data_IF_997646162017
#
_entry.id   IF_997646162017
#
_cell.length_a   1.000
_cell.length_b   1.000
_cell.length_c   1.000
_cell.angle_alpha   90.00
_cell.angle_beta   90.00
_cell.angle_gamma   90.00
#
_symmetry.space_group_name_H-M   'P 1'
#
loop_
_entity.id
_entity.type
_entity.pdbx_description
1 polymer ?
#
# COMPACT_ATOMS: atom_id res chain seq x y z
N UNK A 1 9.03 7.10 26.92
CA UNK A 1 9.56 7.27 25.66
C UNK A 1 8.13 6.71 24.32
N UNK A 2 7.65 7.33 23.60
CA UNK A 2 6.72 6.56 22.77
C UNK A 2 7.66 5.54 21.81
N UNK A 3 6.75 4.53 21.85
CA UNK A 3 7.18 3.22 20.92
C UNK A 3 6.75 3.62 19.50
N UNK A 4 7.49 3.39 18.15
CA UNK A 4 7.02 3.61 17.20
C UNK A 4 7.50 2.56 16.05
N UNK A 5 6.84 2.89 14.62
CA UNK A 5 7.38 1.32 13.63
C UNK A 5 8.05 2.01 12.70
N UNK A 6 8.83 1.38 12.24
CA UNK A 6 9.31 1.65 10.25
C UNK A 6 9.14 0.36 9.79
N UNK A 7 8.50 0.30 8.78
CA UNK A 7 8.44 -0.66 7.68
C UNK A 7 8.99 -0.54 6.35
N UNK A 8 10.06 -1.06 6.13
CA UNK A 8 10.58 -0.83 4.46
C UNK A 8 10.45 -2.14 3.18
N UNK A 9 10.14 -1.76 2.68
CA UNK A 9 9.41 -2.65 1.35
C UNK A 9 10.08 -2.19 0.24
N UNK A 10 10.54 -2.94 -0.57
CA UNK A 10 11.61 -2.64 -1.88
C UNK A 10 10.77 -3.59 -2.93
N UNK A 11 10.48 -2.79 -4.09
CA UNK A 11 9.95 -3.41 -5.26
C UNK A 11 10.67 -3.42 -6.36
N UNK A 12 10.69 -4.13 -7.44
CA UNK A 12 11.24 -4.40 -8.43
C UNK A 12 10.55 -4.45 -9.56
N UNK A 13 10.40 -3.60 -10.48
CA UNK A 13 10.39 -3.42 -12.16
C UNK A 13 10.85 -3.09 -12.96
N UNK A 14 9.76 -2.80 -13.76
CA UNK A 14 10.33 -2.28 -15.42
C UNK A 14 9.77 -0.64 -16.11
N UNK A 15 10.76 0.61 -16.04
CA UNK A 15 10.52 1.46 -16.81
C UNK A 15 9.69 1.63 -17.62
N UNK A 16 9.50 1.15 -18.48
CA UNK A 16 8.68 0.72 -19.72
C UNK A 16 7.79 0.04 -19.13
N UNK A 17 6.05 0.42 -20.06
CA UNK A 17 4.98 -0.95 -20.20
C UNK A 17 5.37 -1.40 -21.27
N UNK A 18 6.33 -2.64 -20.57
CA UNK A 18 6.54 -4.14 -21.64
C UNK A 18 4.98 -4.99 -21.19
N UNK A 19 4.82 -5.42 -23.15
CA UNK A 19 4.13 -6.70 -22.73
C UNK A 19 4.57 -7.51 -21.27
N UNK A 20 3.43 -8.32 -21.45
CA UNK A 20 3.86 -9.76 -20.31
C UNK A 20 4.72 -10.83 -20.59
N UNK A 21 4.54 -10.60 -22.30
CA UNK A 21 5.14 -11.54 -22.67
C UNK A 21 6.99 -11.23 -23.16
N UNK A 22 7.55 -9.99 -23.24
CA UNK A 22 8.36 -9.44 -23.07
C UNK A 22 9.29 -9.21 -21.60
N UNK A 23 8.39 -9.16 -20.43
CA UNK A 23 8.66 -9.51 -19.14
C UNK A 23 9.49 -10.36 -18.92
N UNK A 24 9.37 -11.38 -19.38
CA UNK A 24 9.66 -12.85 -19.29
C UNK A 24 11.54 -12.58 -19.82
N UNK A 25 11.29 -11.76 -20.44
CA UNK A 25 13.14 -11.57 -21.12
C UNK A 25 13.86 -10.65 -20.61
N UNK A 26 13.30 -9.59 -20.25
CA UNK A 26 13.80 -8.14 -20.00
C UNK A 26 13.76 -7.89 -18.12
N UNK A 27 14.98 -8.31 -17.66
CA UNK A 27 15.40 -7.91 -15.84
C UNK A 27 14.42 -6.31 -16.00
N UNK A 28 14.30 -6.57 -14.30
CA UNK A 28 13.77 -5.68 -14.35
C UNK A 28 14.68 -4.43 -13.80
N UNK A 29 14.13 -3.21 -14.70
CA UNK A 29 15.29 -1.36 -14.74
C UNK A 29 14.60 -0.57 -13.97
N UNK A 30 13.84 -1.10 -12.94
CA UNK A 30 13.32 -0.26 -11.54
C UNK A 30 13.31 -0.75 -10.02
N UNK A 31 13.99 0.14 -9.12
CA UNK A 31 13.66 -0.13 -8.23
C UNK A 31 12.97 1.43 -7.13
N UNK A 32 12.10 0.57 -6.42
CA UNK A 32 11.01 1.43 -5.42
C UNK A 32 11.55 1.33 -4.35
N UNK A 33 11.71 1.97 -3.20
CA UNK A 33 11.86 1.61 -1.95
C UNK A 33 10.28 3.02 -1.52
N UNK A 34 9.48 1.73 -0.94
CA UNK A 34 8.36 2.28 0.21
C UNK A 34 9.11 2.27 1.77
N UNK A 35 9.36 3.51 2.39
CA UNK A 35 9.40 3.80 3.83
C UNK A 35 7.81 4.23 4.51
N UNK A 36 7.28 3.22 5.32
CA UNK A 36 5.94 3.52 6.04
C UNK A 36 6.46 3.67 7.86
N UNK A 37 6.13 4.56 7.85
CA UNK A 37 5.87 5.25 9.60
C UNK A 37 5.09 5.62 10.39
N UNK A 38 4.72 5.32 11.83
CA UNK A 38 3.64 5.44 12.23
C UNK A 38 4.08 4.99 13.96
N UNK A 39 2.55 4.49 14.86
CA UNK A 39 2.48 4.58 16.08
C UNK A 39 3.36 2.51 15.98
N UNK A 40 3.42 2.43 17.28
CA UNK A 40 3.65 1.38 17.56
C UNK A 40 2.89 -0.37 16.69
N UNK A 41 3.78 -1.11 16.30
CA UNK A 41 3.56 -2.00 15.29
C UNK A 41 2.19 -2.98 15.89
N UNK A 42 2.33 -3.49 17.11
CA UNK A 42 1.93 -4.26 17.12
C UNK A 42 -0.05 -4.05 18.18
N UNK A 43 -0.25 -2.92 17.96
CA UNK A 43 -1.86 -2.61 18.45
C UNK A 43 -1.95 -1.48 17.92
N UNK A 44 -1.17 -0.29 18.23
CA UNK A 44 -1.76 1.05 17.64
C UNK A 44 -1.55 1.03 15.84
N UNK A 45 -0.69 0.88 15.65
CA UNK A 45 -0.88 0.75 13.63
C UNK A 45 -1.67 -0.36 13.37
N UNK A 46 -2.00 -1.30 13.86
CA UNK A 46 -2.63 -2.53 13.22
C UNK A 46 -4.16 -2.15 13.62
N UNK A 47 -4.27 -1.90 14.66
CA UNK A 47 -5.67 -1.87 14.34
C UNK A 47 -6.13 -0.43 13.81
N UNK A 48 -5.26 0.87 13.83
CA UNK A 48 -5.83 1.64 13.05
C UNK A 48 -5.56 0.88 11.39
N UNK A 49 -5.39 0.50 10.79
CA UNK A 49 -5.03 -0.05 9.81
C UNK A 49 -6.44 -1.14 9.47
N UNK A 50 -6.92 -2.20 10.54
CA UNK A 50 -8.04 -2.49 10.35
C UNK A 50 -9.09 -1.74 10.33
N UNK A 51 -9.09 -0.77 11.41
CA UNK A 51 -10.70 0.27 11.40
C UNK A 51 -10.49 1.01 9.92
N UNK A 52 -9.39 1.61 9.54
CA UNK A 52 -9.23 2.60 8.24
C UNK A 52 -9.92 1.25 6.68
N UNK A 53 -9.37 0.10 6.92
CA UNK A 53 -9.87 -0.70 5.73
C UNK A 53 -11.21 -0.72 5.62
N UNK A 54 -12.33 -1.02 7.37
CA UNK A 54 -13.41 -1.61 7.40
C UNK A 54 -14.10 0.10 7.07
N UNK A 55 -13.91 1.44 7.40
CA UNK A 55 -14.29 2.43 6.70
C UNK A 55 -14.39 2.74 5.14
N UNK A 56 -13.28 2.40 5.06
CA UNK A 56 -13.04 2.20 3.11
C UNK A 56 -13.83 1.46 2.60
N UNK A 57 -14.01 0.39 2.91
CA UNK A 57 -15.22 -0.29 2.19
C UNK A 57 -16.39 -0.19 2.39
N UNK A 58 -16.46 0.38 3.74
CA UNK A 58 -17.59 1.14 3.48
C UNK A 58 -18.52 2.30 3.60
N UNK A 59 -17.45 3.79 3.10
CA UNK A 59 -17.01 4.40 2.62
C UNK A 59 -16.88 5.11 1.51
N UNK A 60 -16.34 4.34 0.76
CA UNK A 60 -15.89 4.49 -0.71
C UNK A 60 -15.95 3.18 -1.84
N UNK A 61 -17.44 2.10 -1.09
CA UNK A 61 -17.74 1.42 -1.71
C UNK A 61 -17.97 1.19 -3.34
N UNK A 62 -18.48 2.94 -3.73
CA UNK A 62 -18.51 3.25 -5.57
C UNK A 62 -17.19 2.65 -5.46
N UNK A 63 -15.64 2.66 -5.05
CA UNK A 63 -14.58 2.63 -5.44
C UNK A 63 -14.08 1.38 -5.35
N UNK A 64 -14.67 0.24 -4.74
CA UNK A 64 -14.51 -1.61 -4.57
C UNK A 64 -14.76 -1.75 -5.48
N UNK A 65 -13.49 -2.77 -6.02
CA UNK A 65 -13.92 -3.30 -6.85
C UNK A 65 -14.46 -4.70 -7.20
N UNK A 66 -15.13 -4.76 -7.71
CA UNK A 66 -16.16 -5.38 -8.14
C UNK A 66 -17.60 -5.40 -7.48
N UNK A 67 -18.43 -6.60 -7.52
CA UNK A 67 -19.92 -5.85 -6.60
C UNK A 67 -19.67 -7.32 -5.26
N UNK A 68 -18.86 -7.58 -5.10
CA UNK A 68 -18.72 -8.37 -4.08
C UNK A 68 -17.33 -9.54 -4.25
N UNK A 69 -16.88 -9.90 -3.30
CA UNK A 69 -16.15 -11.38 -3.29
C UNK A 69 -14.88 -11.25 -1.73
N UNK A 70 -13.99 -12.22 -2.42
CA UNK A 70 -12.63 -12.08 -1.16
C UNK A 70 -11.69 -11.72 -1.80
N UNK A 71 -11.13 -10.63 -1.33
CA UNK A 71 -10.12 -9.57 -1.78
C UNK A 71 -8.65 -9.82 -1.29
N UNK A 72 -7.74 -9.72 -1.60
CA UNK A 72 -6.54 -9.51 -0.82
C UNK A 72 -6.46 -7.61 -0.91
N UNK A 73 -5.46 -7.16 0.30
CA UNK A 73 -5.78 -5.64 0.51
C UNK A 73 -5.22 -4.76 -0.97
N UNK A 74 -3.70 -5.63 -1.76
CA UNK A 74 -4.00 -5.23 -2.75
C UNK A 74 -4.98 -4.85 -4.27
N UNK A 75 -5.96 -5.22 -4.53
CA UNK A 75 -6.99 -5.45 -5.33
C UNK A 75 -7.99 -4.95 -4.41
N UNK A 76 -8.24 -4.53 -3.24
CA UNK A 76 -9.14 -4.35 -2.83
C UNK A 76 -9.26 -2.61 -1.99
N UNK A 77 -7.82 -2.22 -2.14
CA UNK A 77 -7.64 -1.02 -1.78
C UNK A 77 -6.75 -0.08 -2.81
N UNK A 78 -6.44 -0.31 -3.78
CA UNK A 78 -5.32 0.25 -4.95
C UNK A 78 -6.37 1.65 -5.30
N UNK A 79 -7.63 1.35 -5.67
CA UNK A 79 -8.16 2.92 -5.93
C UNK A 79 -9.31 3.74 -5.11
N UNK A 80 -8.62 3.21 -3.59
CA UNK A 80 -9.74 3.93 -2.60
C UNK A 80 -8.73 4.72 -1.98
N UNK A 81 -9.28 5.58 -0.94
CA UNK A 81 -9.09 6.78 -0.12
C UNK A 81 -8.08 5.75 0.99
N UNK A 82 -7.82 4.71 1.16
CA UNK A 82 -6.89 3.89 2.65
C UNK A 82 -5.60 4.54 2.91
N UNK A 83 -5.41 5.12 2.02
CA UNK A 83 -3.70 5.92 2.03
C UNK A 83 -3.87 6.97 2.56
N UNK A 84 -4.88 7.93 2.17
CA UNK A 84 -5.24 9.38 2.58
C UNK A 84 -5.86 8.85 4.15
N UNK A 85 -6.91 8.15 4.32
CA UNK A 85 -6.92 8.09 5.91
C UNK A 85 -6.31 7.85 7.08
N UNK A 86 -5.19 7.22 6.46
CA UNK A 86 -4.22 6.55 7.28
C UNK A 86 -2.89 7.76 7.70
N UNK A 87 -2.48 8.57 6.62
CA UNK A 87 -2.14 9.52 6.93
C UNK A 87 -2.42 10.90 7.20
N UNK A 88 -4.28 10.90 7.43
CA UNK A 88 -4.66 11.84 8.30
C UNK A 88 -4.67 11.39 9.83
N UNK A 89 -3.98 9.77 10.04
CA UNK A 89 -3.86 9.47 11.19
C UNK A 89 -2.29 9.35 11.79
N UNK A 90 -1.66 9.93 11.09
CA UNK A 90 -0.16 10.01 11.77
C UNK A 90 0.69 8.96 11.19
N UNK A 91 0.13 8.01 9.54
CA UNK A 91 0.70 7.03 8.92
C UNK A 91 1.55 7.95 7.89
N UNK A 92 3.04 7.91 7.35
CA UNK A 92 3.37 8.46 6.68
C UNK A 92 4.22 7.37 5.67
N UNK A 93 3.67 7.65 4.33
CA UNK A 93 4.22 6.65 3.50
C UNK A 93 5.10 7.62 2.76
N UNK A 94 6.89 7.06 2.27
CA UNK A 94 7.73 7.92 1.54
C UNK A 94 8.03 6.92 0.06
N UNK A 95 8.35 7.68 -0.88
CA UNK A 95 8.46 6.33 -1.99
C UNK A 95 9.71 7.22 -2.48
N UNK A 96 10.84 6.58 -2.67
CA UNK A 96 12.02 6.51 -3.44
C UNK A 96 12.46 5.31 -4.17
N UNK A 97 12.69 6.03 -5.77
CA UNK A 97 13.68 5.40 -6.70
C UNK A 97 14.62 5.28 -6.26
N UNK A 98 15.24 4.40 -6.30
CA UNK A 98 16.73 4.15 -5.69
C UNK A 98 17.53 3.18 -6.96
N UNK A 99 17.27 3.37 -7.83
CA UNK A 99 17.54 2.69 -9.17
C UNK A 99 17.60 3.86 -10.71
#
# INVERSE_FOLDING_TARGET
MESSTKVTFYADGWKKNVADSEKQLAKPDKKIKLTITGPEVGYALTTMCMVQAALTVLQDSDRMPFKGGVYTPGVAFENTRLQERLEERGVTFTYEEIL
#
